data_IF_738549469997
#
_entry.id   IF_738549469997
#
_cell.length_a   1.000
_cell.length_b   1.000
_cell.length_c   1.000
_cell.angle_alpha   90.00
_cell.angle_beta   90.00
_cell.angle_gamma   90.00
#
_symmetry.space_group_name_H-M   'P 1'
#
loop_
_entity.id
_entity.type
_entity.pdbx_description
1 polymer ?
#
# COMPACT_ATOMS: atom_id res chain seq x y z
N UNK A 1 13.57 -8.64 3.34
CA UNK A 1 12.67 -7.08 4.04
C UNK A 1 11.49 -7.26 4.03
N UNK A 2 11.13 -6.88 5.33
CA UNK A 2 9.43 -6.67 5.27
C UNK A 2 9.32 -5.39 5.60
N UNK A 3 7.89 -4.63 5.21
CA UNK A 3 7.73 -2.98 4.71
C UNK A 3 6.92 -2.86 5.93
N UNK A 4 5.70 -3.53 5.54
CA UNK A 4 4.59 -3.77 6.60
C UNK A 4 3.71 -4.40 6.97
N UNK A 5 2.74 -4.37 7.84
CA UNK A 5 1.77 -5.86 8.62
C UNK A 5 0.15 -5.33 8.65
N UNK A 6 -0.31 -6.51 8.40
CA UNK A 6 -2.17 -5.90 8.57
C UNK A 6 -1.84 -6.92 9.98
N UNK A 7 -3.03 -6.71 10.71
CA UNK A 7 -3.50 -8.13 11.73
C UNK A 7 -5.28 -8.62 11.76
N UNK A 8 -4.74 -9.86 11.63
CA UNK A 8 -5.81 -10.82 10.87
C UNK A 8 -7.03 -10.83 12.32
N UNK A 9 -8.09 -11.42 12.17
CA UNK A 9 -9.31 -11.59 13.34
C UNK A 9 -8.85 -13.04 13.61
N UNK A 10 -8.13 -13.77 13.42
CA UNK A 10 -7.75 -14.92 14.11
C UNK A 10 -6.47 -14.74 15.14
N UNK A 11 -6.00 -13.21 14.98
CA UNK A 11 -4.91 -12.79 15.81
C UNK A 11 -3.75 -13.35 15.02
N UNK A 12 -3.57 -13.89 13.63
CA UNK A 12 -2.67 -13.48 12.85
C UNK A 12 -2.34 -12.56 12.64
N UNK A 13 -1.48 -12.43 11.68
CA UNK A 13 -0.91 -11.48 10.56
C UNK A 13 -0.63 -11.47 9.14
N UNK A 14 -0.87 -10.75 8.37
CA UNK A 14 -0.17 -10.48 6.69
C UNK A 14 0.89 -9.37 6.59
N UNK A 15 1.95 -9.92 6.07
CA UNK A 15 3.28 -9.03 6.09
C UNK A 15 3.85 -8.85 4.92
N UNK A 16 4.12 -7.63 3.78
CA UNK A 16 4.67 -7.31 2.67
C UNK A 16 6.46 -7.62 2.80
N UNK A 17 6.86 -9.00 2.04
CA UNK A 17 7.97 -9.44 2.06
C UNK A 17 8.49 -8.11 0.37
N UNK A 18 9.09 -6.63 1.10
CA UNK A 18 9.32 -5.79 -0.36
C UNK A 18 10.38 -6.61 -0.72
N UNK A 19 11.33 -7.13 -0.11
CA UNK A 19 12.71 -7.64 -1.23
C UNK A 19 13.31 -8.90 -0.52
N UNK A 20 13.65 -9.47 -1.10
CA UNK A 20 15.05 -10.58 -0.81
C UNK A 20 16.43 -9.38 -0.35
N UNK A 21 17.00 -9.25 0.64
CA UNK A 21 17.64 -8.79 0.83
C UNK A 21 19.09 -8.80 0.22
N UNK A 22 19.48 -9.55 -0.53
CA UNK A 22 20.32 -9.94 -1.11
C UNK A 22 20.42 -9.34 -2.41
N UNK A 23 19.31 -9.30 -3.09
CA UNK A 23 18.88 -8.89 -4.50
C UNK A 23 18.91 -7.45 -4.35
N UNK A 24 18.45 -7.12 -3.44
CA UNK A 24 18.37 -5.48 -3.05
C UNK A 24 17.12 -4.34 -3.62
N UNK A 25 17.28 -3.58 -3.21
CA UNK A 25 15.93 -2.44 -3.69
C UNK A 25 15.68 -2.49 -5.04
N UNK A 26 16.90 -2.49 -5.97
CA UNK A 26 16.16 -1.82 -7.30
C UNK A 26 15.72 -3.21 -7.99
N UNK A 27 16.06 -4.21 -7.77
CA UNK A 27 16.00 -5.90 -8.26
C UNK A 27 14.40 -5.83 -7.65
N UNK A 28 13.68 -5.76 -6.75
CA UNK A 28 12.46 -5.61 -6.14
C UNK A 28 11.67 -4.31 -6.72
N UNK A 29 11.68 -3.06 -7.01
CA UNK A 29 10.97 -2.14 -7.77
C UNK A 29 10.61 -2.35 -9.04
N UNK A 30 12.46 -2.89 -9.76
CA UNK A 30 11.87 -3.06 -11.31
C UNK A 30 10.96 -4.52 -11.93
N UNK A 31 11.05 -5.25 -10.52
CA UNK A 31 10.16 -6.32 -10.95
C UNK A 31 11.15 -7.60 -11.54
N UNK A 32 12.14 -7.52 -11.92
CA UNK A 32 13.60 -9.03 -11.77
C UNK A 32 13.66 -9.50 -10.34
N UNK A 33 13.16 -9.68 -9.32
CA UNK A 33 13.12 -9.99 -8.15
C UNK A 33 11.78 -9.60 -7.25
N UNK A 34 10.78 -10.70 -7.31
CA UNK A 34 9.28 -10.29 -6.95
C UNK A 34 9.04 -10.47 -5.46
N UNK A 35 8.72 -9.74 -4.85
CA UNK A 35 7.94 -10.37 -3.47
C UNK A 35 6.88 -10.60 -3.19
N UNK A 36 6.57 -10.87 -2.21
CA UNK A 36 4.75 -11.62 -2.10
C UNK A 36 4.44 -11.34 -0.30
N UNK A 37 3.27 -11.63 -0.02
CA UNK A 37 2.48 -11.67 1.01
C UNK A 37 2.96 -12.39 2.07
N UNK A 38 3.26 -12.73 3.29
CA UNK A 38 3.64 -13.37 4.16
C UNK A 38 2.46 -13.45 4.99
N UNK A 39 1.89 -14.85 5.22
CA UNK A 39 0.91 -14.59 6.69
C UNK A 39 1.42 -15.57 7.47
N UNK A 40 0.80 -15.58 9.05
CA UNK A 40 1.60 -16.21 9.80
C UNK A 40 -0.04 -16.15 10.49
N UNK A 41 -0.37 -17.82 11.22
CA UNK A 41 -1.36 -17.65 11.92
C UNK A 41 -0.83 -18.27 13.31
N UNK A 42 -1.95 -18.35 14.53
CA UNK A 42 -1.59 -18.86 15.76
C UNK A 42 -1.26 -20.79 15.52
N UNK A 43 -0.45 -20.93 15.66
CA UNK A 43 0.40 -22.68 15.67
C UNK A 43 1.05 -23.16 14.81
N UNK A 44 1.08 -22.15 13.49
CA UNK A 44 1.48 -22.24 12.47
C UNK A 44 3.41 -21.70 12.08
N UNK A 45 3.94 -21.87 11.35
CA UNK A 45 4.60 -21.47 10.62
C UNK A 45 4.17 -20.00 9.83
N UNK A 46 5.24 -19.26 9.53
CA UNK A 46 4.77 -18.01 8.50
C UNK A 46 5.09 -18.81 7.19
N UNK A 47 4.30 -18.47 6.07
CA UNK A 47 3.93 -18.84 4.85
C UNK A 47 4.19 -17.50 3.96
N UNK A 48 4.14 -18.25 2.83
CA UNK A 48 4.00 -17.04 1.27
C UNK A 48 2.94 -17.35 1.27
N UNK A 49 2.01 -16.44 0.83
CA UNK A 49 0.39 -16.37 0.51
C UNK A 49 0.97 -16.96 -1.21
N UNK A 50 0.99 -18.06 -1.68
CA UNK A 50 0.84 -18.57 -2.91
C UNK A 50 -0.29 -17.34 -4.43
N UNK A 51 0.89 -16.89 -4.95
CA UNK A 51 0.01 -16.19 -6.27
C UNK A 51 -0.21 -14.47 -5.94
N UNK A 52 0.76 -14.20 -4.53
CA UNK A 52 0.64 -12.73 -4.04
C UNK A 52 2.11 -12.08 -5.02
N UNK A 53 2.37 -12.77 -5.99
CA UNK A 53 3.92 -11.84 -6.21
C UNK A 53 3.93 -10.82 -6.97
N UNK A 54 4.53 -9.85 -5.97
CA UNK A 54 4.88 -8.47 -6.49
C UNK A 54 5.74 -7.76 -6.86
N UNK A 55 6.05 -6.75 -7.70
CA UNK A 55 7.23 -5.49 -8.06
C UNK A 55 7.11 -5.10 -6.91
N UNK A 56 8.17 -4.68 -5.60
CA UNK A 56 7.79 -3.80 -4.45
C UNK A 56 6.51 -3.84 -3.82
N UNK A 57 6.52 -5.23 -3.02
CA UNK A 57 5.26 -4.92 -2.12
C UNK A 57 5.16 -4.20 -1.02
N UNK A 58 4.08 -2.85 -0.40
CA UNK A 58 4.77 -2.47 0.09
C UNK A 58 3.31 -1.76 1.18
N UNK A 59 2.51 -0.95 1.52
CA UNK A 59 1.45 -0.98 2.61
C UNK A 59 0.94 -2.06 2.07
N UNK A 60 0.14 -2.67 3.42
CA UNK A 60 -1.46 -3.82 3.14
C UNK A 60 -1.83 -3.20 4.43
N UNK A 61 -3.38 -3.40 4.32
CA UNK A 61 -4.25 -3.90 4.96
C UNK A 61 -5.12 -4.59 4.71
N UNK A 62 -5.80 -5.04 5.62
CA UNK A 62 -6.99 -6.33 5.54
C UNK A 62 -8.52 -5.69 5.40
N UNK A 63 -9.93 -6.26 4.70
CA UNK A 63 -11.26 -5.82 5.14
C UNK A 63 -11.31 -6.51 6.74
N UNK A 64 -12.30 -5.87 6.94
CA UNK A 64 -13.14 -6.15 8.03
C UNK A 64 -13.19 -7.47 8.01
N UNK A 65 -14.19 -7.57 7.25
CA UNK A 65 -14.18 -9.74 7.12
C UNK A 65 -13.32 -10.79 6.71
N UNK A 66 -12.13 -9.93 6.77
CA UNK A 66 -11.18 -10.72 6.65
C UNK A 66 -10.67 -11.40 5.16
N UNK A 67 -11.65 -11.21 4.52
CA UNK A 67 -11.40 -11.64 3.11
C UNK A 67 -10.81 -11.19 2.13
N UNK A 68 -10.59 -10.08 2.00
CA UNK A 68 -9.69 -8.93 1.06
C UNK A 68 -8.23 -8.98 1.87
N UNK A 69 -7.00 -8.39 0.94
CA UNK A 69 -6.22 -7.82 1.22
C UNK A 69 -5.81 -7.09 0.04
N UNK A 70 -5.03 -5.86 0.65
CA UNK A 70 -4.97 -4.51 -0.67
C UNK A 70 -3.44 -4.01 -0.14
N UNK A 71 -3.26 -4.33 -1.45
CA UNK A 71 -1.17 -4.36 -1.12
C UNK A 71 -0.67 -3.15 -2.80
N UNK A 72 -0.02 -2.47 -1.89
CA UNK A 72 0.93 -1.64 -2.52
C UNK A 72 1.65 -2.09 -3.58
N UNK A 73 1.62 -2.32 -4.87
CA UNK A 73 2.66 -2.60 -5.99
C UNK A 73 3.28 -1.42 -6.55
N UNK A 74 4.35 -0.98 -5.11
CA UNK A 74 5.29 -0.16 -5.65
C UNK A 74 5.99 -0.21 -7.05
N UNK A 75 6.53 -1.17 -7.54
CA UNK A 75 7.32 -1.04 -8.76
C UNK A 75 6.20 -1.11 -10.21
N UNK A 76 5.02 -1.67 -10.31
CA UNK A 76 3.98 -1.55 -11.33
C UNK A 76 3.22 -0.36 -10.93
N UNK A 77 3.29 0.44 -9.88
CA UNK A 77 2.17 1.53 -9.64
C UNK A 77 0.72 1.29 -9.41
N UNK A 78 0.38 -0.34 -8.93
CA UNK A 78 -0.85 -0.61 -8.60
C UNK A 78 -0.84 -0.60 -6.97
N UNK A 79 -3.00 -0.43 -6.77
CA UNK A 79 -3.15 -1.36 -5.48
C UNK A 79 -3.90 -2.14 -6.23
N UNK A 80 -3.18 -3.30 -5.33
CA UNK A 80 -3.81 -4.59 -6.04
C UNK A 80 -4.42 -5.27 -4.24
N UNK A 81 -5.35 -5.98 -5.11
CA UNK A 81 -6.56 -6.74 -4.10
C UNK A 81 -6.28 -7.96 -4.39
N UNK A 82 -6.56 -8.60 -2.74
CA UNK A 82 -6.05 -10.44 -3.14
C UNK A 82 -7.62 -10.80 -2.51
N UNK A 83 -8.09 -11.77 -3.18
CA UNK A 83 -8.79 -12.65 -2.36
C UNK A 83 -8.74 -13.59 -1.71
N UNK A 84 -8.79 -13.81 -0.51
CA UNK A 84 -8.19 -14.93 0.43
C UNK A 84 -9.61 -16.14 -0.09
N UNK A 85 -10.67 -16.16 -0.03
CA UNK A 85 -11.46 -17.31 0.08
C UNK A 85 -11.01 -17.67 -1.17
N UNK A 86 -10.00 -17.76 -2.01
CA UNK A 86 -10.03 -18.58 -3.25
C UNK A 86 -8.29 -18.99 -3.09
N UNK A 87 -8.28 -20.21 -3.61
CA UNK A 87 -6.95 -20.76 -3.91
C UNK A 87 -6.83 -21.33 -5.03
N UNK A 88 -5.72 -20.66 -5.66
CA UNK A 88 -5.00 -19.85 -5.75
C UNK A 88 -5.29 -18.23 -5.17
N UNK A 89 -4.86 -17.50 -4.78
CA UNK A 89 -5.61 -16.43 -4.28
C UNK A 89 -5.93 -15.55 -5.77
N UNK A 90 -7.32 -15.33 -5.98
CA UNK A 90 -7.56 -14.59 -7.60
C UNK A 90 -7.26 -12.79 -6.82
N UNK A 91 -6.95 -12.20 -8.03
CA UNK A 91 -6.68 -10.67 -7.72
C UNK A 91 -7.32 -9.47 -8.68
N UNK A 92 -7.29 -8.56 -8.16
CA UNK A 92 -7.83 -7.48 -8.96
C UNK A 92 -6.84 -6.46 -8.86
N UNK A 93 -7.00 -5.57 -9.71
CA UNK A 93 -5.86 -4.00 -9.30
C UNK A 93 -6.52 -3.06 -10.15
N UNK A 94 -6.15 -1.55 -9.32
CA UNK A 94 -5.87 -0.07 -10.32
C UNK A 94 -4.67 0.54 -10.39
N UNK A 95 -4.31 0.48 -11.35
CA UNK A 95 -2.97 1.48 -11.77
C UNK A 95 -3.37 2.87 -10.99
N UNK A 96 -2.15 3.27 -10.58
CA UNK A 96 -2.38 4.84 -10.01
C UNK A 96 -1.23 5.62 -10.54
N UNK A 97 -1.14 6.96 -10.87
CA UNK A 97 -0.34 7.96 -11.25
C UNK A 97 0.97 8.49 -10.28
N UNK A 98 0.63 7.71 -9.10
CA UNK A 98 1.94 7.99 -7.87
C UNK A 98 2.56 6.75 -8.11
N UNK A 99 3.82 6.95 -7.18
CA UNK A 99 4.82 5.90 -6.46
C UNK A 99 4.22 5.09 -5.05
N UNK A 100 2.87 4.53 -5.16
CA UNK A 100 2.32 4.61 -3.75
C UNK A 100 3.17 3.60 -2.79
N UNK A 101 2.63 4.04 -1.66
CA UNK A 101 3.58 3.11 -0.62
C UNK A 101 2.48 2.92 0.66
N UNK A 102 2.61 3.53 1.62
CA UNK A 102 1.21 2.57 3.01
C UNK A 102 -0.12 2.87 2.01
N UNK A 103 -0.83 2.00 2.49
CA UNK A 103 -2.14 2.30 2.09
C UNK A 103 -3.07 2.48 4.16
N UNK A 104 -3.82 2.61 3.53
CA UNK A 104 -4.51 3.12 5.17
C UNK A 104 -6.15 2.53 5.01
N UNK A 105 -6.58 2.73 5.81
CA UNK A 105 -8.42 2.70 5.73
C UNK A 105 -8.54 4.37 6.33
N UNK A 106 -10.15 5.06 5.21
CA UNK A 106 -10.18 6.06 5.33
C UNK A 106 -11.60 5.93 5.74
N UNK A 107 -12.61 6.68 5.31
CA UNK A 107 -13.90 6.26 5.46
C UNK A 107 -14.56 4.94 5.09
N UNK A 108 -15.78 4.62 5.16
CA UNK A 108 -16.02 3.13 5.58
C UNK A 108 -16.21 2.92 3.86
N UNK A 109 -15.50 1.89 3.52
CA UNK A 109 -14.83 1.39 2.10
C UNK A 109 -13.67 2.19 1.23
N UNK A 110 -12.95 3.12 1.93
CA UNK A 110 -12.23 3.98 1.50
C UNK A 110 -11.14 3.48 1.96
N UNK A 111 -10.11 3.02 0.64
CA UNK A 111 -8.45 3.25 0.93
C UNK A 111 -7.61 4.26 1.01
N UNK A 112 -7.12 4.69 1.30
CA UNK A 112 -5.72 6.23 0.83
C UNK A 112 -4.47 5.25 1.09
N UNK A 113 -3.75 6.34 -0.21
CA UNK A 113 -2.51 6.07 0.03
C UNK A 113 -1.61 7.02 -0.75
N UNK A 114 -0.45 7.61 -0.41
CA UNK A 114 0.17 8.56 -0.98
C UNK A 114 1.48 8.26 -1.55
N UNK A 115 2.39 9.14 -2.65
CA UNK A 115 3.04 8.43 -3.07
C UNK A 115 3.43 9.58 -3.75
N UNK A 116 4.74 9.90 -4.31
CA UNK A 116 5.29 11.06 -5.59
C UNK A 116 4.58 10.63 -6.74
N UNK A 117 4.39 11.86 -7.56
CA UNK A 117 3.15 11.54 -8.63
C UNK A 117 4.47 10.71 -9.62
N UNK A 118 3.79 10.24 -10.39
CA UNK A 118 4.92 9.70 -11.25
C UNK A 118 5.77 10.60 -12.69
N UNK A 119 5.28 11.36 -12.76
CA UNK A 119 5.91 12.88 -13.46
C UNK A 119 6.86 13.27 -12.72
N UNK A 120 6.73 13.06 -11.66
CA UNK A 120 8.42 13.91 -10.60
C UNK A 120 7.46 15.24 -10.27
N UNK A 121 6.45 15.01 -10.30
CA UNK A 121 5.69 17.05 -10.16
C UNK A 121 5.51 17.15 -9.01
N UNK A 122 6.00 16.43 -7.72
CA UNK A 122 5.46 16.52 -6.50
C UNK A 122 4.87 14.78 -6.04
N UNK A 123 4.10 15.14 -5.44
CA UNK A 123 3.25 13.99 -4.66
C UNK A 123 1.66 14.41 -4.78
N UNK A 124 0.91 12.75 -4.48
CA UNK A 124 -0.77 13.02 -4.14
C UNK A 124 -1.20 12.02 -3.53
N UNK A 125 -2.09 12.29 -2.20
CA UNK A 125 -2.90 11.14 -2.17
C UNK A 125 -4.48 10.85 -2.77
N UNK A 126 -4.40 9.64 -2.95
CA UNK A 126 -5.25 8.88 -3.79
C UNK A 126 -6.20 8.63 -2.86
N UNK A 127 -7.37 8.37 -2.84
CA UNK A 127 -8.46 7.59 -2.12
C UNK A 127 -8.52 6.25 -2.99
N UNK A 128 -8.89 5.10 -2.69
CA UNK A 128 -9.34 4.06 -3.94
C UNK A 128 -10.93 3.36 -3.08
N UNK A 129 -11.89 3.07 -4.06
CA UNK A 129 -13.03 2.32 -3.02
C UNK A 129 -12.89 0.84 -3.46
N UNK A 130 -12.88 0.19 -2.18
CA UNK A 130 -12.11 -0.80 -1.67
C UNK A 130 -13.03 -1.83 -2.37
N UNK A 131 -14.33 -2.33 -2.90
CA UNK A 131 -15.23 -2.70 -3.76
C UNK A 131 -15.06 -2.94 -5.26
N UNK A 132 -14.83 -1.34 -5.85
CA UNK A 132 -15.32 -1.21 -6.94
C UNK A 132 -13.32 -1.15 -7.67
N UNK A 133 -12.42 -0.78 -6.90
CA UNK A 133 -11.46 -0.02 -7.08
C UNK A 133 -11.28 1.14 -7.98
N UNK A 134 -12.70 1.76 -7.70
CA UNK A 134 -12.17 3.35 -8.36
C UNK A 134 -11.29 3.87 -7.51
N UNK A 135 -10.39 5.24 -8.38
CA UNK A 135 -9.34 5.74 -7.78
C UNK A 135 -9.70 7.28 -7.79
N UNK A 136 -9.27 8.27 -7.33
CA UNK A 136 -9.97 9.75 -7.50
C UNK A 136 -8.44 10.50 -6.24
N UNK A 137 -8.08 11.32 -6.87
CA UNK A 137 -7.06 11.91 -6.15
C UNK A 137 -7.88 13.36 -4.99
N UNK A 138 -7.32 12.79 -4.08
CA UNK A 138 -7.79 13.56 -3.04
C UNK A 138 -7.47 15.19 -2.77
N UNK A 139 -5.96 15.10 -2.99
CA UNK A 139 -5.07 16.04 -2.56
C UNK A 139 -3.61 15.81 -2.60
N UNK A 140 -2.91 16.62 -2.25
CA UNK A 140 -1.52 16.81 -2.58
C UNK A 140 -0.48 17.91 -2.71
N UNK A 141 0.71 17.88 -3.47
CA UNK A 141 1.07 19.59 -3.47
C UNK A 141 2.68 18.92 -4.91
N UNK A 142 2.82 20.81 -5.15
CA UNK A 142 3.83 20.35 -6.39
C UNK A 142 5.22 20.00 -5.73
N UNK A 143 6.46 19.84 -6.48
CA UNK A 143 7.96 19.66 -6.31
C UNK A 143 8.94 20.70 -4.95
N UNK A 144 8.05 21.65 -5.14
CA UNK A 144 8.61 22.78 -4.58
C UNK A 144 8.20 22.99 -3.34
N UNK A 145 6.37 21.83 -2.49
CA UNK A 145 6.51 21.95 -1.40
C UNK A 145 7.98 21.73 -0.25
N UNK A 146 7.44 22.04 0.67
CA UNK A 146 8.37 21.86 1.99
C UNK A 146 8.70 20.24 2.62
N UNK A 147 7.36 19.74 2.60
CA UNK A 147 7.24 18.06 2.70
C UNK A 147 7.11 17.54 0.97
N UNK A 148 8.34 16.89 1.41
CA UNK A 148 8.39 15.64 -0.42
C UNK A 148 8.71 14.15 0.08
N UNK A 149 8.72 13.42 -0.53
CA UNK A 149 8.82 11.90 -0.50
C UNK A 149 7.81 11.14 0.42
N UNK A 150 6.83 11.67 0.29
CA UNK A 150 5.38 11.36 0.92
C UNK A 150 5.67 9.80 1.01
N UNK A 151 4.79 9.06 2.15
CA UNK A 151 5.19 7.41 1.98
C UNK A 151 3.48 7.55 2.66
N UNK A 152 2.54 8.00 3.57
CA UNK A 152 1.42 7.55 4.02
C UNK A 152 0.41 9.08 3.80
N UNK A 153 -0.73 8.56 3.77
CA UNK A 153 -1.60 9.28 4.04
C UNK A 153 -2.85 8.45 5.47
N UNK A 154 -3.27 9.68 6.19
CA UNK A 154 -4.31 8.92 7.23
C UNK A 154 -5.74 10.01 7.17
N UNK A 155 -6.56 9.85 7.09
CA UNK A 155 -7.97 10.99 7.15
C UNK A 155 -8.39 10.81 8.88
N UNK A 156 -8.29 12.29 9.62
CA UNK A 156 -8.88 12.24 10.85
C UNK A 156 -9.82 13.56 10.69
N UNK A 157 -11.15 13.23 10.84
CA UNK A 157 -12.29 14.00 10.38
C UNK A 157 -12.13 14.52 8.81
N UNK A 158 -12.05 15.91 8.51
CA UNK A 158 -12.15 16.63 7.60
C UNK A 158 -11.10 16.73 6.69
N UNK A 159 -9.94 16.20 7.69
CA UNK A 159 -8.83 16.45 7.51
C UNK A 159 -7.89 15.16 6.87
N UNK A 160 -6.66 15.78 5.88
CA UNK A 160 -5.69 14.63 6.07
C UNK A 160 -4.50 14.80 6.23
N UNK A 161 -3.71 14.07 7.22
CA UNK A 161 -2.76 13.55 7.64
C UNK A 161 -1.94 13.04 6.67
N UNK A 162 -0.31 13.58 6.58
CA UNK A 162 0.58 13.14 5.61
C UNK A 162 2.15 12.83 6.32
N UNK A 163 2.31 11.77 6.32
CA UNK A 163 3.68 11.61 6.53
C UNK A 163 5.00 11.18 5.34
N UNK A 164 5.95 11.72 6.03
CA UNK A 164 7.09 11.01 5.10
C UNK A 164 8.05 9.84 5.08
N UNK A 165 8.82 9.67 4.24
CA UNK A 165 10.04 8.59 4.92
C UNK A 165 11.47 9.64 5.04
N UNK A 166 11.44 10.57 4.29
CA UNK A 166 12.64 11.84 4.84
C UNK A 166 12.55 13.05 5.43
N UNK A 167 12.95 13.05 6.26
CA UNK A 167 12.56 14.71 7.25
C UNK A 167 11.73 13.90 8.58
N UNK A 168 11.73 15.10 9.63
CA UNK A 168 10.92 15.41 10.57
C UNK A 168 9.58 16.12 10.85
N UNK A 169 8.81 15.99 9.57
CA UNK A 169 7.90 16.71 9.35
C UNK A 169 6.49 15.85 9.40
N UNK A 170 5.79 16.34 9.60
CA UNK A 170 4.15 15.69 9.31
C UNK A 170 3.15 16.98 8.33
N UNK A 171 2.92 16.86 7.61
CA UNK A 171 1.64 17.68 6.60
C UNK A 171 0.37 17.48 7.32
N UNK A 172 -0.29 18.53 6.35
CA UNK A 172 -2.31 18.10 6.72
C UNK A 172 -2.74 19.07 5.84
N UNK A 173 -4.21 18.62 5.43
CA UNK A 173 -4.30 19.42 4.48
C UNK A 173 -6.22 18.80 4.84
N UNK A 174 -7.13 20.43 4.74
CA UNK A 174 -8.49 19.68 4.47
C UNK A 174 -8.71 19.19 3.32
N UNK A 175 -9.70 17.88 3.65
CA UNK A 175 -10.20 17.59 1.93
C UNK A 175 -11.20 18.11 1.52
N UNK A 176 -11.48 18.52 0.10
CA UNK A 176 -12.25 19.11 -0.39
C UNK A 176 -13.80 18.86 -0.54
#
# INVERSE_FOLDING_TARGET
MHNSVAILADGGFATTQFMEWERGIAASVTGLVKGGVVIWRPGSEPAVLVGSELAGPNGIVVSDDNRYLYVAALGTRELVRFDLSQEPVASDSVALDIILDNIRWGESGKLLTAGGNAGGNGWSVVEVDAASLEATRVGGMDGDAALQRVSSALQVGDQIWVGTYSGDRVGYFVRD
#
